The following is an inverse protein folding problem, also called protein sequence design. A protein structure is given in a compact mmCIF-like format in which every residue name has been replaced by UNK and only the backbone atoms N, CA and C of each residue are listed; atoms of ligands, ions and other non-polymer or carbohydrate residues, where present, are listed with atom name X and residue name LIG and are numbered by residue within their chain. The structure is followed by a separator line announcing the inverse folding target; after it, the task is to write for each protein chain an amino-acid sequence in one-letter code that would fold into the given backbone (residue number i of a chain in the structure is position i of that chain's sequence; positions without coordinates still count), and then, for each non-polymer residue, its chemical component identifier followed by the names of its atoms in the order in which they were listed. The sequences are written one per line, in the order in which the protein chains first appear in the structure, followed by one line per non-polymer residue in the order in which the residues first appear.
data_IF_020326378584
#
_entry.id   IF_020326378584
#
_cell.length_a   1.000
_cell.length_b   1.000
_cell.length_c   1.000
_cell.angle_alpha   90.00
_cell.angle_beta   90.00
_cell.angle_gamma   90.00
#
_symmetry.space_group_name_H-M   'P 1'
#
loop_
_entity.id
_entity.type
_entity.pdbx_description
1 polymer ?
#
# COMPACT_ATOMS: atom_id res chain seq x y z
N UNK A 1 6.68 6.55 29.09
CA UNK A 1 6.56 5.93 27.86
C UNK A 1 6.05 4.56 28.52
N UNK A 2 4.16 4.87 28.55
CA UNK A 2 3.52 3.88 29.45
C UNK A 2 1.90 3.60 28.48
N UNK A 3 2.26 3.97 27.21
CA UNK A 3 1.11 3.43 26.18
C UNK A 3 1.38 2.63 24.89
N UNK A 4 2.92 3.10 24.17
CA UNK A 4 3.43 2.98 23.28
C UNK A 4 3.56 0.95 23.99
N UNK A 5 3.11 0.83 25.18
CA UNK A 5 3.73 -0.74 25.47
C UNK A 5 1.75 -1.55 25.21
N UNK A 6 1.26 -0.81 25.01
CA UNK A 6 -0.49 -1.31 24.81
C UNK A 6 -0.68 -1.42 23.27
N UNK A 7 0.09 -1.38 22.32
CA UNK A 7 -0.34 -0.90 20.89
C UNK A 7 -1.39 -0.06 20.83
N UNK A 8 -1.70 0.75 21.87
CA UNK A 8 -2.73 1.58 21.55
C UNK A 8 -1.87 3.49 20.97
N UNK A 9 -1.40 3.17 19.73
CA UNK A 9 -1.04 4.08 18.50
C UNK A 9 -1.53 5.36 18.68
N UNK A 10 -3.22 5.28 18.42
CA UNK A 10 -4.03 6.53 18.24
C UNK A 10 -4.04 7.35 19.54
N UNK A 11 -4.20 6.71 20.83
CA UNK A 11 -3.77 7.82 21.80
C UNK A 11 -2.25 8.26 22.33
N UNK A 12 -1.63 7.43 22.02
CA UNK A 12 0.02 8.17 22.02
C UNK A 12 0.29 9.00 20.92
N UNK A 13 -0.59 8.99 19.55
CA UNK A 13 -0.59 10.18 18.49
C UNK A 13 -1.22 11.43 18.79
N UNK A 14 -1.84 11.13 19.70
CA UNK A 14 -2.88 11.98 20.53
C UNK A 14 -2.52 12.77 21.39
N UNK A 15 -1.77 12.09 22.57
CA UNK A 15 -0.65 12.84 23.70
C UNK A 15 0.65 13.29 22.81
N UNK A 16 1.04 13.18 21.86
CA UNK A 16 2.24 13.65 21.14
C UNK A 16 2.04 14.98 19.93
N UNK A 17 0.64 14.90 19.77
CA UNK A 17 -0.03 16.31 19.00
C UNK A 17 -0.18 17.17 20.32
N UNK A 18 -0.83 16.95 21.51
CA UNK A 18 -1.00 17.74 22.49
C UNK A 18 -0.03 18.52 22.74
N UNK A 19 1.16 17.61 22.70
CA UNK A 19 2.40 18.33 23.47
C UNK A 19 3.15 19.35 22.58
N UNK A 20 2.82 18.80 20.69
CA UNK A 20 2.96 20.14 20.23
C UNK A 20 2.13 21.10 20.10
N UNK A 21 0.86 21.16 20.28
CA UNK A 21 0.37 22.22 20.32
C UNK A 21 0.41 23.15 21.86
N UNK A 22 0.94 22.58 22.91
CA UNK A 22 1.17 23.30 24.24
C UNK A 22 3.08 23.88 23.99
N UNK A 23 3.71 23.30 23.11
CA UNK A 23 5.08 23.46 23.16
C UNK A 23 5.75 23.33 21.81
N UNK A 24 4.88 24.20 20.71
CA UNK A 24 5.66 23.89 18.90
C UNK A 24 6.99 24.15 18.88
N UNK A 25 7.62 24.75 19.85
CA UNK A 25 8.89 25.20 19.49
C UNK A 25 9.74 23.77 20.32
N UNK A 26 9.20 23.05 20.92
CA UNK A 26 10.31 21.79 21.30
C UNK A 26 10.41 20.76 20.18
N UNK A 27 11.37 20.08 20.48
CA UNK A 27 11.41 19.01 19.65
C UNK A 27 10.54 17.78 20.24
N UNK A 28 10.41 17.67 21.25
CA UNK A 28 9.45 16.40 22.05
C UNK A 28 8.17 16.34 21.81
N UNK A 29 7.88 17.26 21.69
CA UNK A 29 6.17 16.50 20.23
C UNK A 29 6.08 15.38 19.20
N UNK A 30 6.91 16.61 18.72
CA UNK A 30 7.76 15.30 17.37
C UNK A 30 8.42 14.29 17.00
N UNK A 31 9.25 14.26 18.06
CA UNK A 31 10.24 12.99 18.40
C UNK A 31 8.78 11.92 19.02
N UNK A 32 7.89 12.67 19.97
CA UNK A 32 7.49 11.35 20.40
C UNK A 32 6.09 10.77 19.16
N UNK A 33 5.41 11.66 18.10
CA UNK A 33 4.97 11.16 17.35
C UNK A 33 5.94 10.30 16.23
N UNK A 34 7.30 10.67 15.85
CA UNK A 34 7.65 10.46 15.32
C UNK A 34 8.24 8.48 15.56
N UNK A 35 8.68 8.28 17.00
CA UNK A 35 8.72 7.13 18.10
C UNK A 35 7.00 6.32 17.39
N UNK A 36 6.41 6.68 17.47
CA UNK A 36 4.82 6.16 17.89
C UNK A 36 4.93 5.83 15.69
N UNK A 37 5.25 6.59 15.17
CA UNK A 37 5.00 6.06 13.95
C UNK A 37 6.39 4.89 13.54
N UNK A 38 7.46 5.07 14.35
CA UNK A 38 9.03 3.95 14.08
C UNK A 38 8.51 2.88 14.71
N UNK A 39 7.47 2.94 15.42
CA UNK A 39 7.05 1.38 15.92
C UNK A 39 6.05 0.60 15.19
N UNK A 40 5.18 1.47 14.54
CA UNK A 40 4.13 1.02 13.04
C UNK A 40 5.17 1.05 11.92
N UNK A 41 6.69 0.79 11.70
CA UNK A 41 7.59 1.10 10.49
C UNK A 41 7.32 1.59 9.79
N UNK A 42 6.47 2.84 9.89
CA UNK A 42 6.01 4.28 8.75
C UNK A 42 7.19 5.04 8.90
N UNK A 43 8.05 5.07 7.72
CA UNK A 43 9.16 5.56 7.64
C UNK A 43 8.74 7.19 6.89
N UNK A 44 7.45 7.04 6.12
CA UNK A 44 7.62 8.23 5.50
C UNK A 44 6.79 9.17 6.56
N UNK A 45 6.02 8.97 7.31
CA UNK A 45 5.32 9.31 8.76
C UNK A 45 6.39 10.18 9.26
N UNK A 46 7.26 9.50 9.58
CA UNK A 46 8.67 9.77 10.46
C UNK A 46 9.21 10.74 9.52
N UNK A 47 9.59 10.95 8.23
CA UNK A 47 10.19 12.25 8.04
C UNK A 47 8.99 13.30 7.43
N UNK A 48 7.92 12.63 7.67
CA UNK A 48 7.15 14.05 7.65
C UNK A 48 6.79 15.00 8.89
N UNK A 49 7.12 14.25 10.07
CA UNK A 49 7.00 14.78 11.16
C UNK A 49 8.34 15.42 11.53
N UNK A 50 9.18 14.89 11.24
CA UNK A 50 10.41 15.07 11.50
C UNK A 50 10.89 16.41 10.90
N UNK A 51 10.11 17.09 9.68
CA UNK A 51 10.32 17.74 8.56
C UNK A 51 9.60 19.25 9.07
N UNK A 52 8.10 18.59 9.53
CA UNK A 52 7.46 19.98 10.06
C UNK A 52 8.22 20.05 11.75
N UNK A 53 8.61 19.33 12.59
CA UNK A 53 9.48 19.61 13.78
C UNK A 53 10.39 20.76 13.02
N UNK A 54 11.61 20.12 12.38
CA UNK A 54 12.96 21.11 12.15
C UNK A 54 11.96 22.77 11.30
N UNK A 55 11.42 22.97 11.02
CA UNK A 55 10.37 24.05 10.37
C UNK A 55 9.93 25.04 11.65
N UNK A 56 9.87 24.33 13.17
CA UNK A 56 8.80 25.21 14.38
C UNK A 56 10.15 25.06 15.55
N UNK A 57 10.72 24.08 15.54
CA UNK A 57 11.47 23.87 16.59
C UNK A 57 12.69 24.99 16.78
N UNK A 58 12.97 25.66 18.05
CA UNK A 58 14.28 26.11 18.20
C UNK A 58 15.50 25.73 17.98
N UNK A 59 16.59 26.20 17.04
CA UNK A 59 17.82 24.86 16.97
C UNK A 59 19.15 24.96 18.25
N UNK A 60 18.35 25.57 19.37
CA UNK A 60 18.74 25.26 20.72
C UNK A 60 18.37 24.62 21.32
N UNK A 61 17.07 23.64 21.16
CA UNK A 61 16.44 22.67 21.82
C UNK A 61 17.20 21.70 21.52
N UNK A 62 17.99 21.28 23.21
CA UNK A 62 18.47 19.79 23.66
C UNK A 62 18.34 18.77 22.35
N UNK A 63 16.96 18.77 21.96
CA UNK A 63 16.13 17.34 21.44
C UNK A 63 16.43 18.10 19.52
N UNK A 64 17.02 18.80 18.93
CA UNK A 64 16.88 19.60 17.98
C UNK A 64 17.69 18.24 16.90
N UNK A 65 18.52 17.96 17.56
CA UNK A 65 20.02 17.13 16.84
C UNK A 65 19.25 16.29 16.69
N UNK A 66 18.60 15.42 17.96
CA UNK A 66 18.14 14.51 17.94
C UNK A 66 16.76 13.88 16.53
N UNK A 67 16.15 15.25 16.71
CA UNK A 67 15.23 15.09 15.54
C UNK A 67 15.71 15.07 13.99
N UNK A 68 16.92 15.54 14.21
CA UNK A 68 17.38 15.64 12.77
C UNK A 68 18.03 14.40 12.56
N UNK A 69 18.66 13.46 13.14
CA UNK A 69 19.35 12.49 13.19
C UNK A 69 17.80 11.73 13.00
N UNK A 70 16.62 11.56 13.28
CA UNK A 70 15.37 10.36 13.26
C UNK A 70 15.53 10.72 12.09
N UNK A 71 14.84 12.18 11.69
CA UNK A 71 14.95 12.26 10.01
C UNK A 71 15.96 11.54 9.06
N UNK A 72 17.31 11.65 9.49
CA UNK A 72 18.27 11.01 8.49
C UNK A 72 17.99 9.54 8.63
N UNK A 73 17.85 8.79 9.45
CA UNK A 73 17.94 7.60 9.92
C UNK A 73 16.31 6.68 9.22
N UNK A 74 15.36 7.69 9.34
CA UNK A 74 14.16 7.39 8.78
C UNK A 74 14.23 7.28 6.99
N UNK A 75 15.20 8.55 6.88
CA UNK A 75 14.95 8.64 5.06
C UNK A 75 16.17 7.34 4.79
N UNK A 76 17.03 7.08 5.37
CA UNK A 76 18.02 5.57 4.94
C UNK A 76 17.04 4.58 4.57
N UNK A 77 16.46 4.49 5.93
CA UNK A 77 15.17 3.00 5.94
C UNK A 77 14.45 3.42 5.24
N UNK A 78 13.95 4.28 4.40
CA UNK A 78 12.89 4.38 3.37
C UNK A 78 13.73 4.26 2.03
N UNK A 79 14.73 4.61 2.31
CA UNK A 79 15.39 3.94 1.16
C UNK A 79 15.97 2.73 0.85
N UNK A 80 16.21 1.75 2.04
CA UNK A 80 16.51 0.41 1.85
C UNK A 80 14.90 -0.46 1.68
N UNK A 81 15.20 -0.40 0.31
CA UNK A 81 13.65 -1.50 -0.17
C UNK A 81 14.11 -2.84 0.05
N UNK A 82 13.97 -3.50 1.58
CA UNK A 82 14.30 -4.82 1.30
C UNK A 82 12.77 -5.85 0.93
N UNK A 83 12.96 -5.85 -0.50
CA UNK A 83 12.20 -7.15 -1.27
C UNK A 83 12.36 -8.48 -0.69
N UNK A 84 11.76 -8.78 0.21
CA UNK A 84 11.98 -9.71 1.23
C UNK A 84 11.67 -11.16 0.62
N UNK A 85 10.36 -10.67 -0.23
CA UNK A 85 9.87 -11.55 -1.27
C UNK A 85 10.70 -12.36 -1.94
N UNK A 86 12.06 -11.42 -2.57
CA UNK A 86 13.29 -12.29 -3.51
C UNK A 86 14.19 -13.21 -2.47
N UNK A 87 13.61 -13.05 -1.42
CA UNK A 87 14.98 -13.75 -0.47
C UNK A 87 13.94 -14.98 0.09
N UNK A 88 12.83 -15.43 -0.29
CA UNK A 88 11.78 -16.34 0.45
C UNK A 88 12.36 -17.28 -1.02
N UNK A 89 12.09 -18.84 -0.39
CA UNK A 89 11.65 -19.71 -1.56
C UNK A 89 10.23 -19.70 -2.44
N UNK A 90 10.64 -19.64 -3.42
CA UNK A 90 9.30 -19.31 -4.63
C UNK A 90 8.35 -20.26 -4.20
N UNK A 91 8.37 -21.52 -3.72
CA UNK A 91 7.32 -22.71 -3.11
C UNK A 91 7.35 -22.31 -1.83
N UNK A 92 7.88 -21.72 -0.59
CA UNK A 92 6.88 -21.28 0.49
C UNK A 92 5.86 -19.88 -0.14
N UNK A 93 6.41 -18.93 -0.99
CA UNK A 93 5.84 -17.97 -1.53
C UNK A 93 4.53 -18.56 -1.93
N UNK A 94 4.66 -19.46 -3.31
CA UNK A 94 3.54 -19.71 -3.83
C UNK A 94 2.60 -20.32 -2.85
N UNK A 95 3.28 -21.41 -2.34
CA UNK A 95 2.05 -22.46 -1.78
C UNK A 95 1.72 -22.30 -0.38
N UNK A 96 2.13 -21.03 0.62
CA UNK A 96 1.63 -20.58 1.91
C UNK A 96 1.10 -19.25 1.59
N UNK A 97 2.08 -18.23 1.87
CA UNK A 97 2.28 -16.86 2.23
C UNK A 97 1.04 -16.36 0.75
N UNK A 98 1.00 -16.49 -0.26
CA UNK A 98 -0.14 -15.86 -0.94
C UNK A 98 -1.35 -16.60 -0.76
N UNK A 99 -1.45 -18.00 -0.48
CA UNK A 99 -3.12 -18.73 0.00
C UNK A 99 -3.14 -18.03 1.08
N UNK A 100 -2.40 -17.29 2.03
CA UNK A 100 -3.20 -17.22 3.66
C UNK A 100 -3.16 -15.65 3.17
N UNK A 101 -2.84 -14.53 2.68
CA UNK A 101 -2.98 -13.61 2.47
C UNK A 101 -4.26 -13.05 1.63
N UNK A 102 -4.23 -14.17 0.38
CA UNK A 102 -5.34 -13.60 -0.17
C UNK A 102 -5.39 -15.02 -0.74
N UNK A 103 -7.42 -15.33 -0.42
CA UNK A 103 -7.70 -16.54 -0.62
C UNK A 103 -8.93 -16.82 -1.74
N UNK A 104 -8.05 -17.38 -2.39
CA UNK A 104 -8.45 -17.53 -4.35
C UNK A 104 -9.25 -16.17 -4.75
N UNK A 105 -8.95 -14.82 -4.06
CA UNK A 105 -9.91 -13.69 -4.46
C UNK A 105 -9.64 -13.85 -5.93
N UNK A 106 -11.30 -13.33 -6.62
CA UNK A 106 -11.88 -12.95 -7.96
C UNK A 106 -11.53 -11.54 -7.17
N UNK A 107 -10.49 -10.50 -8.09
CA UNK A 107 -10.52 -9.45 -8.01
C UNK A 107 -11.15 -8.20 -8.81
N UNK A 108 -11.96 -7.73 -7.55
CA UNK A 108 -12.58 -5.96 -8.06
C UNK A 108 -12.20 -5.61 -9.22
N UNK A 109 -12.58 -5.03 -9.89
CA UNK A 109 -12.56 -3.77 -11.10
C UNK A 109 -12.06 -2.38 -10.55
N UNK A 110 -13.19 -2.16 -9.14
CA UNK A 110 -13.32 -1.26 -8.77
C UNK A 110 -12.25 -0.46 -7.42
N UNK A 111 -12.06 -1.41 -6.60
CA UNK A 111 -11.14 -1.73 -5.96
C UNK A 111 -9.79 -2.36 -5.67
N UNK A 112 -8.82 -1.22 -6.47
CA UNK A 112 -7.35 -2.11 -6.14
C UNK A 112 -7.16 -2.75 -4.96
N UNK A 113 -6.36 -4.03 -5.59
CA UNK A 113 -5.84 -5.04 -4.40
C UNK A 113 -4.43 -4.42 -3.83
N UNK A 114 -4.11 -3.93 -2.71
CA UNK A 114 -2.88 -3.08 -2.36
C UNK A 114 -1.86 -4.13 -2.55
N UNK A 115 -2.19 -5.50 -2.51
CA UNK A 115 -1.60 -6.77 -2.42
C UNK A 115 -0.28 -6.67 -4.03
N UNK A 116 -1.23 -6.31 -4.65
CA UNK A 116 -0.76 -6.28 -6.36
C UNK A 116 0.51 -5.32 -6.47
N UNK A 117 0.58 -4.37 -5.33
CA UNK A 117 1.58 -3.36 -5.84
C UNK A 117 2.88 -2.62 -4.54
N UNK A 118 3.00 -3.96 -3.60
CA UNK A 118 4.04 -4.27 -2.61
C UNK A 118 4.92 -4.09 -3.59
N UNK A 119 5.67 -5.47 -4.53
CA UNK A 119 6.62 -5.21 -5.38
C UNK A 119 6.51 -6.12 -6.86
N UNK A 120 7.23 -5.87 -7.47
CA UNK A 120 7.15 -6.48 -9.19
C UNK A 120 6.92 -8.22 -8.79
N UNK A 121 7.84 -8.53 -7.95
CA UNK A 121 8.59 -9.78 -7.64
C UNK A 121 6.92 -10.65 -6.91
N UNK A 122 6.83 -9.87 -6.05
CA UNK A 122 5.18 -10.14 -5.12
C UNK A 122 4.47 -10.46 -6.38
N UNK A 123 4.04 -9.37 -6.89
CA UNK A 123 3.37 -9.60 -8.16
C UNK A 123 3.50 -10.75 -9.24
N UNK A 124 4.36 -10.88 -9.74
CA UNK A 124 4.61 -12.12 -10.34
C UNK A 124 4.21 -13.49 -9.73
N UNK A 125 4.78 -13.72 -8.35
CA UNK A 125 4.49 -14.39 -7.44
C UNK A 125 3.13 -14.92 -7.34
N UNK A 126 1.93 -14.00 -6.91
CA UNK A 126 0.89 -14.02 -7.24
C UNK A 126 -0.16 -14.42 -8.33
N UNK A 127 0.31 -14.20 -9.56
CA UNK A 127 0.32 -14.33 -10.65
C UNK A 127 0.85 -15.53 -11.19
N UNK A 128 1.65 -16.29 -11.02
CA UNK A 128 2.45 -17.78 -10.83
C UNK A 128 1.21 -18.74 -9.84
N UNK A 129 0.91 -18.54 -8.72
CA UNK A 129 -0.06 -18.98 -7.59
C UNK A 129 -1.37 -18.84 -8.31
N UNK A 130 -1.50 -17.89 -8.78
CA UNK A 130 -3.01 -18.16 -9.37
C UNK A 130 -3.51 -18.54 -11.20
N UNK A 131 -2.18 -18.69 -11.32
CA UNK A 131 -2.10 -19.18 -12.98
C UNK A 131 -2.71 -18.33 -13.73
N UNK A 132 -2.66 -16.98 -13.53
CA UNK A 132 -3.32 -15.86 -13.87
C UNK A 132 -4.08 -15.18 -13.30
N UNK A 133 -4.47 -13.73 -13.20
CA UNK A 133 -5.71 -13.16 -12.28
C UNK A 133 -6.72 -13.43 -12.72
N UNK A 134 -7.83 -12.90 -12.06
CA UNK A 134 -9.37 -13.05 -12.18
C UNK A 134 -9.84 -12.01 -11.70
N UNK A 135 -10.68 -11.17 -12.72
CA UNK A 135 -10.96 -9.96 -12.46
C UNK A 135 -12.58 -10.02 -12.70
N UNK A 136 -13.15 -9.64 -11.85
CA UNK A 136 -14.60 -8.93 -12.11
C UNK A 136 -15.04 -7.57 -11.99
N UNK A 137 -15.16 -7.18 -13.49
CA UNK A 137 -15.51 -6.12 -14.30
C UNK A 137 -17.19 -5.71 -13.46
N UNK A 138 -17.59 -5.35 -12.22
CA UNK A 138 -18.98 -4.68 -12.29
C UNK A 138 -19.50 -3.09 -13.10
N UNK A 139 -20.83 -3.19 -12.71
CA UNK A 139 -21.54 -1.79 -12.98
C UNK A 139 -20.42 -0.92 -13.01
N UNK A 140 -19.62 -0.24 -14.26
CA UNK A 140 -18.70 0.87 -14.30
C UNK A 140 -19.02 2.21 -14.31
N UNK A 141 -20.37 2.65 -13.74
CA UNK A 141 -20.34 4.22 -14.29
C UNK A 141 -19.89 4.77 -12.88
N UNK A 142 -18.94 5.66 -13.52
CA UNK A 142 -18.10 6.47 -12.93
C UNK A 142 -16.73 5.95 -12.21
N UNK A 143 -16.05 4.36 -12.47
CA UNK A 143 -15.17 4.45 -11.83
C UNK A 143 -13.89 3.78 -13.14
N UNK A 144 -12.43 3.70 -12.61
CA UNK A 144 -11.29 4.02 -13.12
C UNK A 144 -11.06 2.49 -13.46
N UNK A 145 -11.10 1.94 -14.95
CA UNK A 145 -10.19 0.92 -15.05
C UNK A 145 -9.26 1.07 -15.06
N UNK A 146 -8.22 1.68 -14.59
CA UNK A 146 -7.06 1.86 -14.90
C UNK A 146 -5.78 0.30 -14.50
N UNK A 147 -6.13 -0.18 -13.22
CA UNK A 147 -5.88 -1.06 -12.42
C UNK A 147 -6.10 -2.16 -13.35
N UNK A 148 -7.16 -2.73 -13.96
CA UNK A 148 -7.75 -3.72 -14.87
C UNK A 148 -7.01 -3.57 -16.29
N UNK A 149 -6.51 -2.26 -16.82
CA UNK A 149 -5.89 -1.60 -17.90
C UNK A 149 -4.17 -2.22 -18.17
N UNK A 150 -4.13 -1.86 -16.66
CA UNK A 150 -2.44 -1.88 -16.14
C UNK A 150 -1.89 -3.31 -15.95
N UNK A 151 -2.46 -4.31 -15.83
CA UNK A 151 -2.56 -6.00 -15.10
C UNK A 151 -2.99 -6.41 -16.57
N UNK A 152 -3.47 -5.96 -17.30
CA UNK A 152 -4.31 -7.01 -18.40
C UNK A 152 -3.68 -8.18 -19.56
N UNK A 153 -2.56 -7.85 -19.84
CA UNK A 153 -1.07 -9.08 -19.72
C UNK A 153 -1.43 -10.41 -18.66
N UNK A 154 -1.86 -9.87 -17.69
CA UNK A 154 -1.76 -11.26 -16.29
C UNK A 154 -3.43 -11.64 -16.14
N UNK A 155 -3.95 -10.76 -16.64
CA UNK A 155 -5.52 -11.01 -16.66
C UNK A 155 -5.69 -13.07 -17.46
N UNK A 156 -6.86 -13.90 -16.53
CA UNK A 156 -6.86 -14.61 -17.37
C UNK A 156 -7.86 -15.64 -17.20
N UNK A 157 -8.80 -14.37 -16.47
CA UNK A 157 -10.14 -14.93 -16.55
C UNK A 157 -10.96 -13.38 -16.34
N UNK A 158 -11.59 -12.90 -16.93
CA UNK A 158 -12.41 -12.06 -16.88
C UNK A 158 -14.01 -12.03 -16.74
N UNK A 159 -14.53 -11.57 -15.49
CA UNK A 159 -15.77 -11.51 -15.25
C UNK A 159 -16.42 -9.94 -15.74
N UNK A 160 -17.42 -9.97 -16.62
CA UNK A 160 -18.01 -8.42 -16.80
C UNK A 160 -19.33 -8.76 -16.69
N UNK A 161 -20.20 -8.26 -15.62
CA UNK A 161 -21.22 -7.85 -15.00
C UNK A 161 -22.01 -6.99 -15.60
N UNK A 162 -23.36 -7.09 -15.34
CA UNK A 162 -24.72 -6.44 -16.09
C UNK A 162 -24.69 -5.04 -16.70
N UNK A 163 -24.02 -5.27 -18.11
CA UNK A 163 -23.77 -4.51 -19.11
C UNK A 163 -24.90 -3.56 -19.30
N UNK A 164 -24.59 -2.25 -18.88
CA UNK A 164 -25.49 -0.62 -19.34
C UNK A 164 -25.33 -0.42 -20.67
N UNK A 165 -24.24 -0.62 -21.21
CA UNK A 165 -23.28 -0.24 -22.51
C UNK A 165 -22.61 -0.85 -23.28
N UNK A 166 -22.84 -1.57 -24.25
CA UNK A 166 -21.47 -2.73 -24.51
C UNK A 166 -20.06 -2.13 -24.95
N UNK A 167 -20.39 -0.36 -25.17
CA UNK A 167 -19.55 -0.08 -25.84
C UNK A 167 -18.38 0.35 -25.43
N UNK A 168 -18.37 0.20 -24.14
CA UNK A 168 -16.96 0.24 -23.34
C UNK A 168 -15.95 -1.27 -22.95
N UNK A 169 -16.95 -2.23 -23.34
CA UNK A 169 -16.56 -3.68 -23.61
C UNK A 169 -14.89 -3.59 -24.77
N UNK A 170 -16.20 -3.35 -25.74
CA UNK A 170 -15.00 -3.60 -26.90
C UNK A 170 -13.94 -2.79 -27.06
N UNK A 171 -14.37 -1.21 -26.16
CA UNK A 171 -12.89 -0.29 -26.09
C UNK A 171 -11.99 -0.82 -25.51
N UNK A 172 -12.26 -1.46 -24.34
CA UNK A 172 -11.87 -2.01 -23.08
C UNK A 172 -10.58 -3.08 -23.89
N UNK A 173 -11.29 -4.21 -24.67
CA UNK A 173 -11.05 -5.04 -25.05
C UNK A 173 -9.55 -4.69 -26.22
N UNK A 174 -10.24 -4.29 -26.86
CA UNK A 174 -9.72 -3.48 -28.13
C UNK A 174 -8.24 -2.90 -28.17
N UNK A 175 -8.42 -1.73 -27.20
CA UNK A 175 -7.18 -1.20 -26.57
C UNK A 175 -5.93 -1.46 -25.61
N UNK A 176 -6.36 -2.63 -25.64
CA UNK A 176 -5.70 -3.23 -24.19
C UNK A 176 -4.94 -4.38 -24.40
N UNK A 177 -4.01 -5.03 -24.21
CA UNK A 177 -3.50 -6.12 -24.45
C UNK A 177 -3.67 -7.20 -23.52
N UNK A 178 -4.63 -8.02 -23.94
CA UNK A 178 -5.57 -9.12 -22.45
C UNK A 178 -4.83 -10.26 -23.01
N UNK A 179 -3.30 -10.90 -23.85
CA UNK A 179 -2.58 -11.99 -24.52
C UNK A 179 -2.82 -12.94 -23.60
N UNK A 180 -2.48 -13.16 -22.33
CA UNK A 180 -3.17 -14.37 -21.25
C UNK A 180 -4.48 -14.63 -21.17
N UNK A 181 -5.52 -13.35 -21.14
CA UNK A 181 -6.93 -14.02 -21.59
C UNK A 181 -7.43 -15.20 -21.91
N UNK A 182 -8.16 -16.51 -20.84
CA UNK A 182 -8.60 -17.80 -21.58
C UNK A 182 -9.66 -17.76 -21.33
N UNK A 183 -10.61 -16.97 -20.13
CA UNK A 183 -12.31 -17.59 -20.05
C UNK A 183 -12.63 -15.56 -20.18
N UNK A 184 -13.76 -15.04 -20.61
CA UNK A 184 -14.27 -13.78 -20.86
C UNK A 184 -16.21 -14.48 -20.56
N UNK A 185 -16.74 -14.09 -19.32
CA UNK A 185 -17.69 -14.47 -19.33
C UNK A 185 -18.28 -12.61 -19.14
N UNK A 186 -19.42 -12.23 -19.81
CA UNK A 186 -20.56 -11.37 -20.08
C UNK A 186 -21.67 -11.77 -19.28
N UNK A 187 -22.33 -11.20 -18.52
CA UNK A 187 -23.51 -11.21 -18.09
C UNK A 187 -24.32 -10.16 -18.97
N UNK A 188 -25.63 -10.82 -19.62
CA UNK A 188 -26.35 -10.05 -20.54
C UNK A 188 -27.45 -10.26 -20.34
N UNK A 189 -28.49 -8.79 -20.02
CA UNK A 189 -29.85 -8.95 -19.65
C UNK A 189 -31.07 -9.71 -20.72
#
# INVERSE_FOLDING_TARGET
MAFTKSANFESALHDANLIQQLSPSSALGYLREADVYGEQGKQCHIINICNKGLSKVDTNDKHYATLQQVKEDAEQRQSTRIDFIKQLPTDIVITTLVPMLMDDFIMSSTTPSPYLYVSNVWRDRIVQCFNGLRFDVGDTEGHSLSHVVGLSRCIKKLYVGQVANEVWICDLLRNNDFCSLRELSIECK
#
